data_IF_023684020026
#
_entry.id   IF_023684020026
#
_cell.length_a   1.000
_cell.length_b   1.000
_cell.length_c   1.000
_cell.angle_alpha   90.00
_cell.angle_beta   90.00
_cell.angle_gamma   90.00
#
_symmetry.space_group_name_H-M   'P 1'
#
loop_
_entity.id
_entity.type
_entity.pdbx_description
1 polymer ?
#
# COMPACT_ATOMS: atom_id res chain seq x y z
N UNK A 1 -2.68 -27.48 -56.97
CA UNK A 1 -2.06 -26.42 -55.61
C UNK A 1 -3.39 -26.57 -55.39
N UNK A 2 -3.19 -26.91 -53.99
CA UNK A 2 -3.91 -27.13 -52.72
C UNK A 2 -3.79 -25.97 -51.78
N UNK A 3 -4.39 -24.40 -51.57
CA UNK A 3 -4.40 -23.60 -50.56
C UNK A 3 -5.26 -24.41 -49.43
N UNK A 4 -4.92 -24.72 -48.61
CA UNK A 4 -4.88 -24.85 -47.02
C UNK A 4 -4.70 -23.36 -46.62
N UNK A 5 -6.19 -23.26 -46.32
CA UNK A 5 -6.51 -22.14 -45.60
C UNK A 5 -6.60 -22.39 -43.86
N UNK A 6 -4.86 -22.36 -43.64
CA UNK A 6 -4.91 -22.51 -41.88
C UNK A 6 -5.39 -21.37 -41.10
N UNK A 7 -6.50 -21.90 -40.61
CA UNK A 7 -7.84 -20.75 -40.18
C UNK A 7 -7.53 -21.57 -38.84
N UNK A 8 -7.07 -20.69 -37.26
CA UNK A 8 -6.93 -20.97 -36.10
C UNK A 8 -7.77 -22.05 -35.98
N UNK A 9 -7.78 -22.92 -34.99
CA UNK A 9 -8.96 -23.55 -34.41
C UNK A 9 -9.72 -22.80 -33.27
N UNK A 10 -11.10 -22.73 -33.53
CA UNK A 10 -12.30 -21.70 -32.80
C UNK A 10 -11.26 -21.95 -31.02
N UNK A 11 -11.60 -23.00 -29.87
CA UNK A 11 -11.01 -23.00 -29.51
C UNK A 11 -9.40 -22.69 -28.93
N UNK A 12 -8.58 -22.54 -29.97
CA UNK A 12 -7.49 -21.15 -30.18
C UNK A 12 -7.98 -19.66 -30.18
N UNK A 13 -8.39 -19.45 -30.21
CA UNK A 13 -9.34 -18.31 -30.66
C UNK A 13 -10.11 -17.57 -29.52
N UNK A 14 -10.64 -18.88 -28.84
CA UNK A 14 -11.41 -18.26 -27.34
C UNK A 14 -10.22 -18.20 -26.19
N UNK A 15 -8.92 -18.87 -26.20
CA UNK A 15 -8.37 -19.28 -25.86
C UNK A 15 -7.31 -17.42 -25.71
N UNK A 16 -7.33 -16.97 -27.09
CA UNK A 16 -6.29 -15.38 -27.36
C UNK A 16 -7.21 -14.70 -26.56
N UNK A 17 -9.15 -14.75 -26.81
CA UNK A 17 -9.38 -13.50 -26.15
C UNK A 17 -9.51 -13.78 -24.84
N UNK A 18 -10.06 -14.87 -24.05
CA UNK A 18 -9.65 -14.82 -22.52
C UNK A 18 -8.20 -14.18 -22.19
N UNK A 19 -7.17 -14.41 -22.45
CA UNK A 19 -6.03 -14.05 -22.64
C UNK A 19 -5.57 -12.48 -22.75
N UNK A 20 -6.42 -12.03 -24.05
CA UNK A 20 -6.13 -9.97 -24.08
C UNK A 20 -7.36 -9.72 -23.05
N UNK A 21 -8.30 -10.55 -22.46
CA UNK A 21 -9.12 -9.74 -21.15
C UNK A 21 -8.81 -9.89 -19.98
N UNK A 22 -7.45 -10.96 -19.49
CA UNK A 22 -7.16 -10.92 -18.76
C UNK A 22 -5.65 -10.09 -18.72
N UNK A 23 -4.67 -10.07 -19.60
CA UNK A 23 -3.98 -8.31 -19.91
C UNK A 23 -4.72 -7.53 -19.85
N UNK A 24 -5.58 -6.95 -20.35
CA UNK A 24 -6.04 -5.44 -19.89
C UNK A 24 -6.70 -5.47 -18.86
N UNK A 25 -7.19 -6.14 -17.91
CA UNK A 25 -7.66 -6.53 -16.42
C UNK A 25 -6.39 -5.82 -15.82
N UNK A 26 -5.30 -6.60 -16.05
CA UNK A 26 -3.85 -6.46 -15.21
C UNK A 26 -3.60 -5.36 -15.77
N UNK A 27 -3.26 -4.59 -16.93
CA UNK A 27 -2.96 -3.35 -17.58
C UNK A 27 -3.82 -2.19 -16.79
N UNK A 28 -5.07 -2.56 -16.52
CA UNK A 28 -5.71 -1.10 -16.04
C UNK A 28 -5.38 -1.38 -14.64
N UNK A 29 -5.36 -2.34 -13.79
CA UNK A 29 -4.50 -2.31 -12.01
C UNK A 29 -3.46 -1.90 -12.15
N UNK A 30 -2.36 -2.14 -13.05
CA UNK A 30 -1.11 -1.48 -13.20
C UNK A 30 -1.45 -0.18 -13.40
N UNK A 31 -1.80 0.65 -13.85
CA UNK A 31 -1.93 1.93 -14.64
C UNK A 31 -3.10 2.54 -12.97
N UNK A 32 -3.54 1.89 -12.32
CA UNK A 32 -4.24 2.60 -11.23
C UNK A 32 -3.47 2.81 -9.91
N UNK A 33 -2.25 1.94 -10.13
CA UNK A 33 -0.66 2.21 -9.19
C UNK A 33 -0.30 3.26 -8.98
N UNK A 34 -0.36 4.00 -8.23
CA UNK A 34 0.09 5.53 -8.54
C UNK A 34 1.58 5.48 -6.93
N UNK A 35 2.54 5.46 -7.79
CA UNK A 35 4.05 5.00 -6.88
C UNK A 35 4.49 6.51 -6.49
N UNK A 36 4.64 6.59 -5.04
CA UNK A 36 5.42 7.76 -4.79
C UNK A 36 6.77 7.74 -4.50
N UNK A 37 7.67 8.57 -4.09
CA UNK A 37 8.89 8.76 -3.51
C UNK A 37 8.25 9.10 -2.29
N UNK A 38 9.50 8.87 -1.18
CA UNK A 38 9.39 9.51 -0.03
C UNK A 38 8.95 11.06 0.01
N UNK A 39 9.23 12.03 -0.67
CA UNK A 39 8.60 13.39 -0.60
C UNK A 39 7.54 13.57 -1.12
N UNK A 40 7.01 12.90 -2.05
CA UNK A 40 5.61 12.79 -2.42
C UNK A 40 4.71 12.27 -1.23
N UNK A 41 5.22 11.04 -0.64
CA UNK A 41 4.15 10.45 -0.04
C UNK A 41 3.76 11.15 1.71
N UNK A 42 5.18 11.73 1.85
CA UNK A 42 5.11 12.79 2.54
C UNK A 42 4.07 14.37 2.75
N UNK A 43 4.40 14.44 1.62
CA UNK A 43 3.40 15.44 1.46
C UNK A 43 1.75 15.14 1.12
N UNK A 44 1.42 13.70 0.59
CA UNK A 44 0.42 13.55 0.56
C UNK A 44 -0.67 13.08 2.20
N UNK A 45 0.40 13.23 3.60
CA UNK A 45 -0.46 13.24 4.34
C UNK A 45 0.33 14.21 5.10
N UNK A 46 0.64 15.43 4.01
CA UNK A 46 0.55 16.68 4.85
C UNK A 46 1.32 16.56 6.30
N UNK A 47 2.81 15.89 6.13
CA UNK A 47 4.04 15.85 7.26
C UNK A 47 5.15 16.01 7.08
N UNK A 48 6.02 16.53 7.81
CA UNK A 48 7.56 16.70 7.57
C UNK A 48 8.08 15.05 7.30
N UNK A 49 9.23 15.27 6.56
CA UNK A 49 9.82 14.21 6.33
C UNK A 49 10.63 13.18 7.54
N UNK A 50 10.57 14.07 8.75
CA UNK A 50 11.36 12.92 9.65
C UNK A 50 10.30 12.62 10.29
N UNK A 51 8.87 13.27 9.99
CA UNK A 51 8.32 12.85 10.83
C UNK A 51 7.49 11.47 10.05
N UNK A 52 7.23 11.26 8.41
CA UNK A 52 7.33 10.00 8.16
C UNK A 52 8.43 8.70 7.78
N UNK A 53 9.66 9.53 7.97
CA UNK A 53 10.61 8.46 8.28
C UNK A 53 10.68 7.59 9.70
N UNK A 54 9.99 8.59 10.98
CA UNK A 54 9.65 7.82 11.95
C UNK A 54 8.63 6.73 11.62
N UNK A 55 8.05 6.78 10.54
CA UNK A 55 6.66 5.90 10.54
C UNK A 55 7.75 4.86 10.03
N UNK A 56 7.97 4.70 8.82
CA UNK A 56 8.89 3.74 8.44
C UNK A 56 9.72 2.80 9.19
N UNK A 57 10.54 3.30 10.50
CA UNK A 57 10.74 2.89 11.10
C UNK A 57 10.32 2.08 11.93
N UNK A 58 8.90 2.55 12.40
CA UNK A 58 8.22 2.23 13.55
C UNK A 58 7.58 0.79 12.93
N UNK A 59 7.43 0.67 11.48
CA UNK A 59 6.73 -0.23 10.98
C UNK A 59 5.06 0.44 10.65
N UNK A 60 5.15 1.12 10.26
CA UNK A 60 3.93 2.02 10.27
C UNK A 60 3.30 1.41 8.69
N UNK A 61 3.96 1.42 7.83
CA UNK A 61 3.43 1.74 6.37
C UNK A 61 4.26 0.77 5.46
N UNK A 62 4.11 -0.01 4.48
CA UNK A 62 4.64 -0.79 3.89
C UNK A 62 5.27 0.21 3.02
N UNK A 63 6.58 -0.30 2.34
CA UNK A 63 7.36 0.48 0.93
C UNK A 63 8.48 -0.76 0.49
N UNK A 64 8.54 -0.43 -0.46
CA UNK A 64 9.34 -0.94 -1.07
C UNK A 64 10.82 -0.25 -1.77
N UNK A 65 11.33 -1.45 -2.44
CA UNK A 65 12.67 -0.58 -2.70
C UNK A 65 12.97 -1.16 -4.39
N UNK A 66 13.52 -0.44 -4.86
CA UNK A 66 13.44 -0.31 -6.43
C UNK A 66 14.45 0.55 -6.91
N UNK A 67 15.59 -0.41 -7.24
CA UNK A 67 16.51 0.45 -7.19
C UNK A 67 18.02 1.22 -6.17
N UNK A 68 17.59 0.64 -4.89
CA UNK A 68 18.38 1.52 -3.87
C UNK A 68 17.19 2.45 -3.67
N UNK A 69 16.31 3.06 -4.53
CA UNK A 69 14.96 4.12 -4.26
C UNK A 69 14.04 4.17 -3.49
N UNK A 70 13.64 4.25 -2.21
CA UNK A 70 12.38 3.81 -1.58
C UNK A 70 11.01 4.18 -2.64
N UNK A 71 10.10 3.59 -2.40
CA UNK A 71 8.67 3.49 -3.36
C UNK A 71 7.81 3.35 -2.87
N UNK A 72 6.69 4.11 -2.37
CA UNK A 72 5.03 3.73 -2.15
C UNK A 72 3.86 3.83 -2.83
N UNK A 73 3.33 2.61 -2.59
CA UNK A 73 1.85 2.86 -3.16
C UNK A 73 0.94 3.33 -3.12
N UNK A 74 0.81 4.32 -3.40
CA UNK A 74 -0.30 5.44 -2.33
C UNK A 74 -1.83 4.99 -2.34
N UNK A 75 -2.17 3.65 -2.59
CA UNK A 75 -3.28 2.60 -2.20
C UNK A 75 -3.31 2.33 -0.64
N UNK A 76 -1.82 1.66 -0.64
CA UNK A 76 -1.37 0.45 0.33
C UNK A 76 -1.27 1.66 1.48
N UNK A 77 -0.72 3.04 1.31
CA UNK A 77 -0.38 3.74 2.51
C UNK A 77 -1.32 4.35 2.97
N UNK A 78 -2.43 4.47 2.05
CA UNK A 78 -4.15 4.76 2.49
C UNK A 78 -4.21 4.16 3.56
N UNK A 79 -4.55 3.05 2.91
CA UNK A 79 -4.95 0.91 3.73
C UNK A 79 -4.24 1.12 5.14
N UNK A 80 -2.90 1.34 5.05
CA UNK A 80 -2.14 1.06 6.59
C UNK A 80 -2.30 1.98 7.85
N UNK A 81 -2.57 3.23 7.20
CA UNK A 81 -3.14 4.37 7.74
C UNK A 81 -4.98 4.29 8.32
N UNK A 82 -5.37 4.04 7.48
CA UNK A 82 -7.05 3.30 8.00
C UNK A 82 -6.98 2.06 9.10
N UNK A 83 -5.95 1.09 8.20
CA UNK A 83 -6.33 -0.36 9.40
C UNK A 83 -5.39 0.31 11.08
N UNK A 84 -4.72 0.84 10.62
CA UNK A 84 -3.88 1.54 12.12
C UNK A 84 -5.09 2.45 13.22
N UNK A 85 -5.83 3.72 12.07
CA UNK A 85 -6.52 4.29 12.80
C UNK A 85 -8.06 3.72 13.13
N UNK A 86 -8.16 2.52 12.55
CA UNK A 86 -9.73 1.67 13.34
C UNK A 86 -8.74 0.96 14.54
N UNK A 87 -7.48 0.54 14.24
CA UNK A 87 -7.08 -0.17 15.57
C UNK A 87 -6.78 0.50 16.22
N UNK A 88 -6.62 1.87 16.38
CA UNK A 88 -6.41 2.86 17.86
C UNK A 88 -8.09 2.83 18.43
N UNK A 89 -9.04 3.22 16.99
CA UNK A 89 -10.16 3.58 17.94
C UNK A 89 -10.79 2.56 18.56
N UNK A 90 -10.60 1.08 18.17
CA UNK A 90 -10.86 0.04 18.94
C UNK A 90 -10.30 0.04 20.31
N UNK A 91 -9.16 0.36 20.47
CA UNK A 91 -8.24 0.08 21.28
C UNK A 91 -8.58 1.40 22.52
N UNK A 92 -9.14 2.44 21.93
CA UNK A 92 -9.44 3.78 22.79
C UNK A 92 -10.18 3.78 24.15
N UNK A 93 -10.71 2.42 23.99
CA UNK A 93 -11.72 2.53 25.31
C UNK A 93 -11.05 1.65 26.39
N UNK A 94 -10.14 1.17 26.09
CA UNK A 94 -9.04 0.34 26.77
C UNK A 94 -7.45 1.14 27.46
N UNK A 95 -7.33 1.80 25.99
CA UNK A 95 -6.30 3.17 26.98
C UNK A 95 -6.83 3.79 28.35
N UNK A 96 -7.90 4.32 28.11
CA UNK A 96 -8.99 5.08 29.00
C UNK A 96 -9.07 5.07 30.39
N UNK A 97 -8.74 3.56 30.45
CA UNK A 97 -9.03 2.44 31.64
C UNK A 97 -7.38 2.26 32.47
N UNK A 98 -6.83 2.27 31.52
CA UNK A 98 -5.35 1.89 32.21
C UNK A 98 -4.58 3.24 33.13
N UNK A 99 -3.90 3.29 34.27
CA UNK A 99 -3.68 4.81 35.03
C UNK A 99 -1.82 5.10 34.72
N UNK A 100 -1.58 6.05 34.38
CA UNK A 100 -0.40 6.21 33.96
C UNK A 100 0.54 5.95 35.12
N UNK A 101 1.85 4.57 34.51
CA UNK A 101 2.97 4.81 35.33
C UNK A 101 3.78 5.75 35.41
N UNK A 102 3.61 6.09 36.50
CA UNK A 102 4.84 7.11 37.27
C UNK A 102 4.68 8.27 36.80
N UNK A 103 3.73 8.97 38.08
CA UNK A 103 3.61 10.19 39.02
C UNK A 103 4.09 10.18 40.60
N UNK A 104 5.45 9.56 40.39
CA UNK A 104 6.04 9.46 41.80
C UNK A 104 7.20 9.47 41.66
N UNK A 105 7.84 10.44 40.87
CA UNK A 105 9.08 11.03 41.70
C UNK A 105 8.98 12.76 41.58
N UNK A 106 8.48 13.31 42.87
CA UNK A 106 9.30 14.64 42.95
C UNK A 106 8.26 15.28 44.40
N UNK A 107 8.65 13.95 45.37
CA UNK A 107 7.83 15.03 46.67
C UNK A 107 8.93 14.41 47.90
N UNK A 108 10.37 15.03 47.68
CA UNK A 108 11.15 14.72 48.76
C UNK A 108 12.16 15.45 48.10
N UNK A 109 12.00 16.67 48.49
CA UNK A 109 12.99 17.94 49.07
C UNK A 109 12.20 19.19 49.61
#
# INVERSE_FOLDING_TARGET
MTTISISLPEEQLEKQDMLLDATQALLAEMRSQVWLTEEEAAAHFKVSKSTFRRWLVDGWIRHYKYDGVLRFNRRELDEDFSRKALVRAANEPLLRKMPLPNARKQAAQ
#
